data_IF_876340868162
#
_entry.id   IF_876340868162
#
_cell.length_a   1.000
_cell.length_b   1.000
_cell.length_c   1.000
_cell.angle_alpha   90.00
_cell.angle_beta   90.00
_cell.angle_gamma   90.00
#
_symmetry.space_group_name_H-M   'P 1'
#
loop_
_entity.id
_entity.type
_entity.pdbx_description
1 polymer ?
#
# COMPACT_ATOMS: atom_id res chain seq x y z
N UNK A 1 -27.65 -13.49 5.04
CA UNK A 1 -26.56 -13.59 3.75
C UNK A 1 -25.36 -11.86 4.58
N UNK A 2 -25.55 -11.10 4.69
CA UNK A 2 -24.79 -9.94 5.59
C UNK A 2 -23.82 -10.42 6.85
N UNK A 3 -24.95 -11.28 7.21
CA UNK A 3 -24.02 -11.78 9.20
C UNK A 3 -23.28 -12.53 8.64
N UNK A 4 -23.59 -13.65 7.46
CA UNK A 4 -22.52 -14.83 7.20
C UNK A 4 -21.08 -13.98 6.78
N UNK A 5 -20.99 -13.08 5.72
CA UNK A 5 -20.06 -12.40 5.69
C UNK A 5 -19.63 -11.77 6.68
N UNK A 6 -19.85 -10.94 7.77
CA UNK A 6 -19.30 -10.56 8.69
C UNK A 6 -18.30 -11.82 9.63
N UNK A 7 -19.30 -12.86 9.84
CA UNK A 7 -18.26 -13.83 10.23
C UNK A 7 -17.10 -14.32 9.95
N UNK A 8 -17.46 -14.30 8.70
CA UNK A 8 -16.26 -14.84 8.13
C UNK A 8 -14.79 -13.60 7.86
N UNK A 9 -15.16 -12.54 7.41
CA UNK A 9 -14.31 -11.66 8.21
C UNK A 9 -13.92 -11.27 9.20
N UNK A 10 -14.45 -11.63 9.94
CA UNK A 10 -14.35 -11.67 11.18
C UNK A 10 -13.08 -12.69 11.56
N UNK A 11 -13.42 -13.63 11.39
CA UNK A 11 -12.45 -14.76 11.11
C UNK A 11 -10.81 -14.90 10.25
N UNK A 12 -11.08 -14.28 9.61
CA UNK A 12 -10.55 -13.79 8.65
C UNK A 12 -9.27 -12.87 9.41
N UNK A 13 -9.49 -11.90 9.74
CA UNK A 13 -8.70 -10.62 10.52
C UNK A 13 -8.46 -11.48 11.67
N UNK A 14 -9.10 -12.80 12.51
CA UNK A 14 -8.33 -12.78 13.81
C UNK A 14 -7.01 -13.77 13.06
N UNK A 15 -7.25 -14.54 12.51
CA UNK A 15 -6.16 -15.42 11.83
C UNK A 15 -5.13 -14.46 11.35
N UNK A 16 -5.33 -12.85 10.74
CA UNK A 16 -3.80 -12.41 10.53
C UNK A 16 -3.72 -11.26 11.69
N UNK A 17 -4.20 -11.41 12.49
CA UNK A 17 -4.31 -10.05 13.57
C UNK A 17 -2.69 -10.06 14.37
N UNK A 18 -1.73 -11.11 14.33
CA UNK A 18 -0.73 -11.16 14.60
C UNK A 18 0.22 -10.72 13.54
N UNK A 19 0.31 -10.84 12.63
CA UNK A 19 0.90 -10.41 11.32
C UNK A 19 0.51 -9.03 10.85
N UNK A 20 -0.74 -8.19 11.26
CA UNK A 20 -1.08 -6.87 10.87
C UNK A 20 -0.27 -6.13 12.01
N UNK A 21 -0.07 -6.46 13.38
CA UNK A 21 -0.18 -5.86 14.56
C UNK A 21 1.57 -5.99 14.30
N UNK A 22 2.34 -7.01 13.98
CA UNK A 22 3.54 -6.92 13.50
C UNK A 22 4.23 -5.81 12.55
N UNK A 23 3.20 -5.61 11.87
CA UNK A 23 3.19 -4.59 10.17
C UNK A 23 3.12 -3.04 11.03
N UNK A 24 2.52 -2.90 11.82
CA UNK A 24 2.10 -1.60 12.11
C UNK A 24 3.16 -1.19 13.26
N UNK A 25 3.66 -2.69 13.81
CA UNK A 25 4.85 -1.71 14.83
C UNK A 25 6.29 -1.63 13.74
N UNK A 26 6.39 -2.03 13.05
CA UNK A 26 7.51 -1.72 12.01
C UNK A 26 6.83 -0.06 11.12
N UNK A 27 5.63 0.26 10.71
CA UNK A 27 5.51 1.26 10.15
C UNK A 27 5.72 2.50 11.15
N UNK A 28 5.30 2.02 12.84
CA UNK A 28 5.03 3.50 13.50
C UNK A 28 6.14 3.26 14.43
N UNK A 29 7.01 2.51 14.36
CA UNK A 29 8.15 2.18 15.17
C UNK A 29 8.07 2.57 17.13
N UNK A 30 6.75 2.26 17.37
CA UNK A 30 6.40 2.80 18.95
C UNK A 30 5.24 1.70 18.80
N UNK A 31 5.42 1.44 19.99
CA UNK A 31 3.87 0.35 20.18
C UNK A 31 2.31 0.61 20.84
N UNK A 32 2.64 2.39 20.80
CA UNK A 32 0.98 2.91 21.71
C UNK A 32 0.69 3.35 19.76
N UNK A 33 1.16 4.15 18.90
CA UNK A 33 1.00 4.35 17.76
C UNK A 33 0.98 3.17 16.91
N UNK A 34 1.07 1.94 16.85
CA UNK A 34 1.23 0.94 16.52
C UNK A 34 -0.32 0.12 17.16
N UNK A 35 -0.52 0.29 17.78
CA UNK A 35 -2.29 -0.65 18.40
C UNK A 35 -3.21 0.51 18.52
N UNK A 36 -3.05 1.71 17.94
CA UNK A 36 -3.93 2.66 17.44
C UNK A 36 -4.00 2.47 15.87
N UNK A 37 -2.77 2.40 15.12
CA UNK A 37 -3.01 2.09 13.88
C UNK A 37 -3.15 0.42 13.56
N UNK A 38 -3.47 -0.34 14.10
CA UNK A 38 -3.99 -1.65 14.22
C UNK A 38 -5.45 -1.40 14.45
N UNK A 39 -5.99 -0.90 15.15
CA UNK A 39 -7.18 -0.74 15.64
C UNK A 39 -7.99 0.12 14.60
N UNK A 40 -7.81 0.89 14.31
CA UNK A 40 -8.35 1.91 13.49
C UNK A 40 -8.42 1.32 11.98
N UNK A 41 -7.39 0.31 11.03
CA UNK A 41 -6.89 -0.62 10.52
C UNK A 41 -8.30 -2.03 10.48
N UNK A 42 -8.43 -2.67 11.98
CA UNK A 42 -9.48 -3.50 11.79
C UNK A 42 -11.22 -2.90 11.88
N UNK A 43 -11.12 -2.08 12.22
CA UNK A 43 -12.54 -1.00 11.85
C UNK A 43 -12.60 -0.55 10.97
N UNK A 44 -11.89 -0.17 10.01
CA UNK A 44 -11.81 -0.27 8.71
C UNK A 44 -12.15 -1.46 7.47
N UNK A 45 -11.65 -2.47 8.06
CA UNK A 45 -11.72 -3.63 7.37
C UNK A 45 -13.51 -4.31 7.83
N UNK A 46 -13.77 -4.00 8.69
CA UNK A 46 -14.99 -4.51 9.74
C UNK A 46 -16.29 -3.44 8.51
N UNK A 47 -16.19 -2.62 8.78
CA UNK A 47 -16.67 -1.51 8.02
C UNK A 47 -17.07 -1.80 6.69
N UNK A 48 -16.18 -2.12 5.98
CA UNK A 48 -15.88 -2.29 4.63
C UNK A 48 -15.74 -3.87 3.93
N UNK A 49 -16.24 -4.13 4.72
CA UNK A 49 -16.43 -5.56 4.72
C UNK A 49 -17.49 -6.03 3.47
N UNK A 50 -18.23 -5.20 2.98
CA UNK A 50 -18.68 -5.71 1.32
C UNK A 50 -18.29 -5.39 0.18
N UNK A 51 -16.97 -4.80 0.52
CA UNK A 51 -16.07 -4.28 -0.48
C UNK A 51 -14.97 -5.40 -0.33
N UNK A 52 -14.93 -6.39 -0.21
CA UNK A 52 -13.99 -7.18 -0.41
C UNK A 52 -14.68 -8.51 -1.18
N UNK A 53 -14.27 -9.01 -1.98
CA UNK A 53 -13.48 -9.82 -2.72
C UNK A 53 -13.53 -10.81 -2.32
N UNK A 54 -14.49 -12.27 -2.03
CA UNK A 54 -13.95 -13.27 -2.01
C UNK A 54 -12.96 -13.83 -2.92
N UNK A 55 -11.77 -14.94 -2.26
CA UNK A 55 -11.32 -15.65 -3.24
C UNK A 55 -9.98 -14.80 -3.39
N UNK A 56 -9.91 -13.65 -3.02
CA UNK A 56 -8.71 -12.98 -3.26
C UNK A 56 -8.01 -12.68 -2.04
N UNK A 57 -6.49 -12.17 -1.66
CA UNK A 57 -5.75 -12.51 -0.89
C UNK A 57 -6.27 -11.02 0.35
N UNK A 58 -7.02 -11.90 1.39
CA UNK A 58 -7.17 -11.26 2.51
C UNK A 58 -6.13 -10.16 3.30
N UNK A 59 -4.98 -10.82 3.33
CA UNK A 59 -3.78 -10.34 4.00
C UNK A 59 -3.36 -9.07 3.47
N UNK A 60 -3.18 -8.91 1.74
CA UNK A 60 -2.75 -8.39 1.28
C UNK A 60 -3.81 -6.85 1.13
N UNK A 61 -5.29 -7.19 0.90
CA UNK A 61 -6.27 -5.96 1.38
C UNK A 61 -6.26 -5.46 2.70
N UNK A 62 -5.83 -6.09 3.97
CA UNK A 62 -5.71 -5.80 4.82
C UNK A 62 -4.84 -4.69 4.97
N UNK A 63 -3.49 -4.95 4.43
CA UNK A 63 -1.89 -4.67 4.88
C UNK A 63 -2.35 -3.11 3.84
N UNK A 64 -3.10 -3.07 2.34
CA UNK A 64 -3.37 -2.06 1.95
C UNK A 64 -4.20 -1.10 2.28
N UNK A 65 -5.19 -1.53 3.35
CA UNK A 65 -6.20 -0.74 4.26
C UNK A 65 -4.96 0.22 5.27
N UNK A 66 -3.85 -0.61 5.75
CA UNK A 66 -2.95 -0.27 6.92
C UNK A 66 -2.84 0.86 6.05
N UNK A 67 -2.21 0.44 5.20
CA UNK A 67 -0.74 1.49 4.74
C UNK A 67 -1.54 2.98 4.26
N UNK A 68 -2.79 2.86 3.89
CA UNK A 68 -3.57 3.92 3.37
C UNK A 68 -3.84 4.64 4.32
N UNK A 69 -4.35 3.94 5.74
CA UNK A 69 -4.48 5.00 7.35
C UNK A 69 -3.25 5.44 7.40
N UNK A 70 -2.15 4.80 7.90
CA UNK A 70 -1.00 4.97 7.74
C UNK A 70 -0.35 6.37 7.09
N UNK A 71 -0.20 6.53 6.00
CA UNK A 71 0.43 7.63 5.27
C UNK A 71 -1.07 8.74 5.39
N UNK A 72 -2.00 8.50 5.37
CA UNK A 72 -3.04 9.63 5.77
C UNK A 72 -2.79 9.93 7.06
N UNK A 73 -2.66 9.38 7.94
CA UNK A 73 -2.20 9.68 9.27
C UNK A 73 -1.35 11.04 9.31
N UNK A 74 -0.22 10.09 9.22
CA UNK A 74 1.55 11.39 8.93
C UNK A 74 1.66 12.11 7.79
N UNK A 75 0.42 12.19 6.95
CA UNK A 75 0.11 13.47 6.00
C UNK A 75 -0.36 14.37 6.90
N UNK A 76 -1.20 14.06 7.71
CA UNK A 76 -2.24 14.92 8.71
C UNK A 76 -1.20 15.50 9.37
N UNK A 77 -0.41 14.87 10.37
CA UNK A 77 0.79 14.92 11.42
C UNK A 77 1.46 15.96 10.76
N UNK A 78 1.88 15.83 10.00
CA UNK A 78 2.90 17.06 8.91
C UNK A 78 2.02 18.72 8.60
N UNK A 79 1.25 18.11 7.86
CA UNK A 79 -0.16 19.26 8.11
C UNK A 79 0.00 19.95 9.26
N UNK A 80 -0.60 19.45 10.63
CA UNK A 80 -0.61 20.64 11.74
C UNK A 80 0.36 21.23 12.53
N UNK A 81 1.84 19.97 12.14
CA UNK A 81 2.83 20.49 12.78
C UNK A 81 3.36 21.92 12.01
N UNK A 82 3.59 21.99 10.37
CA UNK A 82 3.66 22.81 9.97
C UNK A 82 2.61 24.18 10.08
N UNK A 83 1.56 24.33 10.95
CA UNK A 83 0.72 25.30 11.29
C UNK A 83 1.19 25.70 12.45
N UNK A 84 2.09 25.00 13.26
CA UNK A 84 2.58 25.49 14.70
C UNK A 84 3.90 25.80 14.80
N UNK A 85 4.85 24.99 13.74
CA UNK A 85 5.95 25.43 14.08
C UNK A 85 6.58 26.17 12.56
N UNK A 86 7.58 27.29 12.27
CA UNK A 86 8.08 27.38 10.88
C UNK A 86 9.30 27.11 11.17
N UNK A 87 9.83 26.08 11.82
CA UNK A 87 11.17 25.60 11.14
C UNK A 87 10.95 24.31 10.33
N UNK A 88 12.25 24.10 9.23
CA UNK A 88 12.26 23.36 8.23
C UNK A 88 12.88 21.89 8.91
N UNK A 89 11.53 21.13 9.84
CA UNK A 89 11.86 19.57 10.41
C UNK A 89 11.91 18.60 9.10
N UNK A 90 13.26 18.25 8.68
CA UNK A 90 13.64 17.52 7.63
C UNK A 90 13.02 15.94 8.26
N UNK A 91 11.41 15.36 8.41
CA UNK A 91 10.88 14.34 8.41
C UNK A 91 10.91 13.53 7.23
N UNK A 92 12.12 13.58 6.47
CA UNK A 92 12.10 12.86 5.04
C UNK A 92 11.15 11.40 5.49
N UNK A 93 10.60 11.23 4.56
CA UNK A 93 10.11 9.59 4.19
C UNK A 93 11.09 9.15 3.53
N UNK A 94 12.52 8.67 4.71
CA UNK A 94 12.88 7.82 3.86
C UNK A 94 11.74 6.21 4.66
N UNK A 95 11.29 6.27 3.18
CA UNK A 95 10.97 5.04 3.09
C UNK A 95 12.05 4.07 2.60
N UNK A 96 12.68 3.83 3.93
CA UNK A 96 14.11 3.01 3.58
C UNK A 96 13.40 1.69 3.38
N UNK A 97 14.58 1.25 2.28
CA UNK A 97 15.12 -0.17 1.98
C UNK A 97 15.26 -1.62 3.09
N UNK A 98 14.76 -1.30 4.28
CA UNK A 98 14.56 -2.24 5.06
C UNK A 98 13.49 -2.57 4.80
N UNK A 99 13.37 -3.44 3.41
CA UNK A 99 12.80 -4.95 3.65
C UNK A 99 13.51 -6.12 4.95
N UNK A 100 12.75 -5.84 5.77
CA UNK A 100 13.20 -6.83 6.85
C UNK A 100 13.13 -8.18 6.56
N UNK A 101 14.05 -9.22 6.32
CA UNK A 101 14.48 -10.30 5.97
C UNK A 101 13.62 -11.15 6.82
N UNK A 102 12.61 -11.39 5.75
CA UNK A 102 11.57 -13.09 6.75
C UNK A 102 10.80 -13.29 5.21
N UNK A 103 11.41 -14.57 4.95
CA UNK A 103 10.66 -15.19 4.04
C UNK A 103 12.12 -14.72 2.30
N UNK A 104 12.65 -15.58 1.99
CA UNK A 104 13.30 -15.84 1.23
C UNK A 104 12.60 -15.77 -0.68
N UNK A 105 11.13 -16.20 -0.09
CA UNK A 105 9.93 -16.36 -1.97
C UNK A 105 9.39 -15.18 -1.29
N UNK A 106 9.65 -13.74 -0.46
CA UNK A 106 8.71 -12.67 -0.96
C UNK A 106 9.78 -11.88 -0.99
N UNK A 107 11.07 -11.67 -0.58
CA UNK A 107 12.46 -11.34 -1.30
C UNK A 107 12.33 -11.12 -2.65
N UNK A 108 12.35 -12.80 -3.29
CA UNK A 108 12.53 -13.17 -4.46
C UNK A 108 11.27 -12.69 -5.45
N UNK A 109 9.98 -12.64 -4.86
CA UNK A 109 8.74 -11.96 -5.69
C UNK A 109 8.65 -10.77 -5.86
N UNK A 110 9.21 -9.89 -4.90
CA UNK A 110 9.29 -8.57 -4.51
C UNK A 110 10.24 -8.04 -5.89
N UNK A 111 11.74 -8.51 -6.02
CA UNK A 111 12.57 -8.25 -6.92
C UNK A 111 12.30 -8.58 -8.47
N UNK A 112 11.46 -9.44 -8.35
CA UNK A 112 10.84 -10.31 -10.11
C UNK A 112 9.89 -9.04 -10.49
N UNK A 113 8.83 -8.42 -9.15
CA UNK A 113 7.76 -7.51 -9.89
C UNK A 113 8.13 -6.24 -10.06
N UNK A 114 9.75 -5.58 -9.46
CA UNK A 114 10.35 -4.83 -9.10
C UNK A 114 10.73 -4.62 -10.63
N UNK A 115 11.65 -5.69 -11.09
CA UNK A 115 11.98 -6.06 -12.39
C UNK A 115 11.30 -5.40 -13.63
N UNK A 116 9.77 -6.06 -13.59
CA UNK A 116 9.17 -5.66 -14.31
C UNK A 116 8.63 -4.40 -14.06
N UNK A 117 8.42 -3.63 -13.41
CA UNK A 117 8.01 -2.34 -13.45
C UNK A 117 9.75 -1.44 -13.76
N UNK A 118 10.54 -2.22 -13.80
CA UNK A 118 11.56 -1.28 -14.27
C UNK A 118 11.06 -1.71 -15.78
N UNK A 119 11.22 -2.56 -16.65
CA UNK A 119 10.73 -2.78 -17.90
C UNK A 119 9.94 -1.41 -18.23
N UNK A 120 8.90 -0.88 -17.19
CA UNK A 120 7.78 0.25 -17.78
C UNK A 120 8.76 1.27 -18.49
N UNK A 121 8.13 2.26 -19.81
CA UNK A 121 8.67 3.13 -20.32
C UNK A 121 8.09 4.77 -19.07
N UNK A 122 9.24 5.63 -18.86
CA UNK A 122 9.41 6.67 -17.77
C UNK A 122 8.00 7.29 -17.37
N UNK A 123 7.31 7.72 -18.52
CA UNK A 123 6.05 8.17 -18.57
C UNK A 123 5.03 7.32 -17.13
N UNK A 124 5.36 6.14 -17.54
CA UNK A 124 4.41 4.81 -16.89
C UNK A 124 5.47 4.84 -15.54
N UNK A 125 6.36 4.69 -15.56
CA UNK A 125 6.73 3.79 -14.33
C UNK A 125 6.61 5.22 -13.12
N UNK A 126 7.36 6.32 -13.33
CA UNK A 126 7.31 7.58 -12.54
C UNK A 126 6.10 7.83 -11.79
N UNK A 127 4.96 7.90 -12.24
CA UNK A 127 3.50 8.37 -12.06
C UNK A 127 3.28 7.12 -10.65
N UNK A 128 3.62 6.02 -11.61
CA UNK A 128 2.90 4.50 -10.76
C UNK A 128 3.58 4.26 -9.34
N UNK A 129 5.09 4.72 -9.42
CA UNK A 129 6.05 4.55 -8.06
C UNK A 129 5.82 5.82 -7.41
N UNK A 130 5.58 6.69 -7.56
CA UNK A 130 4.99 8.28 -6.70
C UNK A 130 4.03 7.42 -6.14
N UNK A 131 2.40 6.97 -7.04
CA UNK A 131 1.29 6.70 -6.38
C UNK A 131 1.34 5.70 -5.62
N UNK A 132 2.67 4.31 -5.80
CA UNK A 132 2.93 3.72 -4.83
C UNK A 132 3.48 4.02 -3.68
N UNK A 133 4.52 4.87 -3.69
CA UNK A 133 5.02 5.78 -2.59
C UNK A 133 4.14 6.39 -1.61
N UNK A 134 3.00 6.58 -2.10
CA UNK A 134 1.63 7.16 -1.42
C UNK A 134 1.62 8.35 -1.58
N UNK A 135 2.26 9.15 -3.27
CA UNK A 135 1.87 10.74 -2.94
C UNK A 135 0.01 10.45 -3.83
N UNK A 136 -0.25 11.70 -3.57
CA UNK A 136 -1.57 12.09 -4.17
C UNK A 136 -1.92 12.43 -5.59
N UNK A 137 -2.66 12.12 -6.92
CA UNK A 137 -2.93 12.08 -8.30
C UNK A 137 -2.39 13.35 -7.92
N UNK A 138 -2.79 14.39 -7.82
CA UNK A 138 -3.00 16.32 -7.53
C UNK A 138 -1.14 15.97 -7.52
N UNK A 139 -0.60 15.76 -6.50
CA UNK A 139 0.85 16.28 -6.07
C UNK A 139 1.52 15.64 -7.01
N UNK A 140 1.02 14.69 -7.93
CA UNK A 140 2.03 13.87 -8.70
C UNK A 140 1.99 15.05 -10.12
N UNK A 141 0.65 15.20 -10.67
CA UNK A 141 0.16 15.83 -11.26
C UNK A 141 1.29 17.38 -11.29
N UNK A 142 1.20 17.60 -10.28
CA UNK A 142 2.56 18.74 -10.03
C UNK A 142 3.55 18.79 -10.60
N UNK A 143 4.23 17.77 -9.55
CA UNK A 143 6.22 17.54 -9.41
C UNK A 143 6.32 16.85 -11.42
N UNK A 144 5.47 16.35 -11.84
CA UNK A 144 5.48 15.93 -13.02
C UNK A 144 5.28 16.74 -14.08
N UNK A 145 4.97 18.03 -13.98
CA UNK A 145 4.24 18.69 -14.82
C UNK A 145 3.07 18.92 -15.88
N UNK A 146 2.74 17.87 -15.56
CA UNK A 146 1.36 16.42 -16.39
C UNK A 146 -0.11 16.97 -15.82
N UNK A 147 -0.82 16.74 -16.89
CA UNK A 147 -2.61 16.96 -16.59
C UNK A 147 -2.73 15.78 -15.49
N UNK A 148 -3.74 15.90 -14.67
CA UNK A 148 -4.94 15.37 -13.73
C UNK A 148 -4.99 13.69 -14.08
N UNK A 149 -5.52 14.22 -15.40
CA UNK A 149 -6.15 13.39 -16.46
C UNK A 149 -5.15 11.68 -16.90
N UNK A 150 -4.21 12.65 -17.27
CA UNK A 150 -2.81 12.05 -17.80
C UNK A 150 -2.18 11.00 -17.08
N UNK A 151 -1.85 12.02 -15.63
CA UNK A 151 -1.66 10.78 -14.41
C UNK A 151 -2.11 9.61 -14.35
N UNK A 152 -3.66 9.82 -13.95
CA UNK A 152 -4.60 8.97 -13.68
C UNK A 152 -4.17 7.55 -15.11
N UNK A 153 -4.56 8.32 -16.55
CA UNK A 153 -4.42 7.11 -17.29
C UNK A 153 -3.11 6.25 -17.05
N UNK A 154 -2.38 7.45 -17.06
CA UNK A 154 -0.58 6.66 -16.68
C UNK A 154 -0.78 5.49 -16.33
N UNK A 155 -1.39 5.70 -14.62
CA UNK A 155 -0.95 4.66 -13.83
C UNK A 155 -1.97 3.75 -13.81
N UNK A 156 -3.38 3.84 -14.62
CA UNK A 156 -4.07 2.88 -14.78
C UNK A 156 -3.61 2.11 -16.10
N UNK A 157 -2.65 2.50 -16.77
CA UNK A 157 -2.28 1.82 -17.83
C UNK A 157 -0.94 0.90 -17.46
N UNK A 158 -0.26 1.26 -16.33
CA UNK A 158 0.84 0.97 -15.60
C UNK A 158 0.57 -0.23 -14.95
N UNK A 159 -0.70 -0.14 -14.07
CA UNK A 159 -1.04 -1.30 -13.34
C UNK A 159 -1.78 -2.27 -14.21
N UNK A 160 -2.41 -2.60 -15.40
CA UNK A 160 -2.69 -2.99 -16.73
C UNK A 160 -1.92 -3.93 -17.49
N UNK A 161 -0.58 -3.26 -17.94
CA UNK A 161 0.12 -3.62 -17.98
C UNK A 161 1.27 -4.40 -17.34
N UNK A 162 1.76 -4.33 -16.26
CA UNK A 162 2.19 -5.23 -14.81
C UNK A 162 1.25 -6.37 -14.65
N UNK A 163 0.02 -6.28 -14.75
CA UNK A 163 -0.79 -7.68 -14.46
C UNK A 163 -1.12 -8.16 -15.58
N UNK A 164 -0.67 -8.03 -17.04
CA UNK A 164 -0.83 -8.87 -17.90
C UNK A 164 0.95 -9.69 -17.74
N UNK A 165 2.14 -8.70 -18.11
CA UNK A 165 3.54 -9.45 -17.88
C UNK A 165 3.29 -10.39 -16.44
N UNK A 166 2.86 -9.76 -15.42
CA UNK A 166 3.12 -10.80 -14.10
C UNK A 166 2.17 -12.49 -14.38
N UNK A 167 0.37 -12.24 -15.22
CA UNK A 167 0.17 -13.47 -15.62
C UNK A 167 1.00 -14.17 -16.39
N UNK A 168 1.89 -13.25 -17.70
CA UNK A 168 2.49 -14.21 -18.55
C UNK A 168 3.86 -15.01 -17.78
N UNK A 169 4.24 -14.28 -17.36
CA UNK A 169 5.52 -14.87 -16.10
C UNK A 169 4.91 -16.03 -15.50
N UNK A 170 3.85 -16.18 -14.56
CA UNK A 170 3.31 -16.81 -13.89
C UNK A 170 2.81 -18.34 -15.06
N UNK A 171 2.13 -18.43 -16.25
CA UNK A 171 1.98 -18.83 -16.95
C UNK A 171 3.33 -19.90 -17.74
N UNK A 172 4.14 -19.16 -17.79
CA UNK A 172 5.76 -20.05 -18.12
C UNK A 172 6.22 -20.82 -17.08
N UNK A 173 5.86 -20.30 -15.63
CA UNK A 173 6.21 -20.93 -14.61
C UNK A 173 5.45 -22.43 -14.30
N UNK A 174 4.20 -22.74 -14.40
CA UNK A 174 3.76 -23.73 -15.10
C UNK A 174 3.33 -24.89 -16.17
N UNK A 175 3.87 -24.09 -17.16
CA UNK A 175 3.82 -25.00 -17.88
C UNK A 175 5.78 -25.93 -18.45
#
# INVERSE_FOLDING_TARGET
>A
MIYAIQNQIQEQLDNISSSLRAFSLKLTGNSVDAEDLYQDTALRIITNADKYRQGTNFKAWAVTIMRNIFINNYRKKVRRNMIIDQTPNNYYINSGDKLVENDGEMNVAYNELMKMVNTLPEDFRRPFMMAYQGFKYDEIAEQLESPLGTIKSRIFFARKKLQKMYKDAQKERRA
#
